data_IF_121240141009
#
_entry.id   IF_121240141009
#
_cell.length_a   1.000
_cell.length_b   1.000
_cell.length_c   1.000
_cell.angle_alpha   90.00
_cell.angle_beta   90.00
_cell.angle_gamma   90.00
#
_symmetry.space_group_name_H-M   'P 1'
#
loop_
_entity.id
_entity.type
_entity.pdbx_description
1 polymer ?
#
# COMPACT_ATOMS: atom_id res chain seq x y z
N UNK A 1 12.80 -28.24 6.47
CA UNK A 1 12.63 -26.94 5.47
C UNK A 1 13.12 -25.69 5.79
N UNK A 2 13.83 -24.74 4.64
CA UNK A 2 14.61 -24.03 5.22
C UNK A 2 13.73 -22.69 5.47
N UNK A 3 14.46 -21.92 6.99
CA UNK A 3 13.67 -21.19 7.73
C UNK A 3 13.72 -19.70 6.60
N UNK A 4 12.70 -18.81 6.13
CA UNK A 4 12.64 -17.21 5.55
C UNK A 4 12.33 -16.40 5.78
N UNK A 5 12.55 -15.36 6.39
CA UNK A 5 11.79 -14.06 6.68
C UNK A 5 11.28 -13.63 5.86
N UNK A 6 10.04 -12.97 6.06
CA UNK A 6 8.66 -12.50 5.13
C UNK A 6 8.10 -11.30 5.93
N UNK A 7 8.21 -10.35 4.86
CA UNK A 7 7.28 -9.60 5.93
C UNK A 7 6.65 -8.48 4.46
N UNK A 8 5.39 -7.84 5.29
CA UNK A 8 4.63 -6.90 4.09
C UNK A 8 4.09 -5.89 5.39
N UNK A 9 3.49 -4.37 4.99
CA UNK A 9 2.46 -3.95 5.67
C UNK A 9 1.48 -4.18 5.74
N UNK A 10 0.20 -3.63 6.71
CA UNK A 10 -0.94 -4.32 6.74
C UNK A 10 -1.56 -3.37 5.98
N UNK A 11 -2.26 -4.22 4.70
CA UNK A 11 -2.91 -3.72 3.39
C UNK A 11 -4.19 -5.01 3.35
N UNK A 12 -5.49 -4.28 4.21
CA UNK A 12 -6.93 -5.55 3.74
C UNK A 12 -7.39 -5.19 3.11
N UNK A 13 -7.53 -6.28 2.20
CA UNK A 13 -8.24 -7.45 2.62
C UNK A 13 -6.97 -8.32 2.03
N UNK A 14 -5.98 -7.79 1.71
CA UNK A 14 -4.64 -8.53 0.92
C UNK A 14 -4.18 -9.16 1.80
N UNK A 15 -3.48 -8.53 3.12
CA UNK A 15 -2.32 -9.30 4.32
C UNK A 15 -2.94 -7.89 5.64
N UNK A 16 -2.85 -8.71 6.43
CA UNK A 16 -3.13 -8.21 7.84
C UNK A 16 -2.95 -9.11 9.00
N UNK A 17 -3.40 -8.35 10.43
CA UNK A 17 -3.14 -8.94 11.49
C UNK A 17 -4.59 -9.22 11.85
N UNK A 18 -5.40 -9.75 12.00
CA UNK A 18 -6.85 -9.91 12.56
C UNK A 18 -6.93 -9.79 13.79
N UNK A 19 -8.12 -9.70 14.68
CA UNK A 19 -8.15 -9.58 16.43
C UNK A 19 -8.04 -10.44 17.16
N UNK A 20 -7.22 -11.72 16.54
CA UNK A 20 -7.66 -13.16 17.31
C UNK A 20 -5.81 -13.29 17.23
N UNK A 21 -5.00 -12.23 16.41
CA UNK A 21 -3.70 -12.30 16.47
C UNK A 21 -3.18 -12.99 15.27
N UNK A 22 -3.79 -13.53 14.53
CA UNK A 22 -3.43 -14.32 13.43
C UNK A 22 -3.03 -13.66 11.87
N UNK A 23 -2.63 -13.70 11.29
CA UNK A 23 -1.99 -13.39 10.02
C UNK A 23 -3.17 -13.49 8.92
N UNK A 24 -4.05 -12.68 8.12
CA UNK A 24 -5.25 -13.42 6.92
C UNK A 24 -5.02 -12.20 5.40
N UNK A 25 -5.03 -12.92 4.58
CA UNK A 25 -5.55 -12.43 3.45
C UNK A 25 -5.30 -13.31 2.42
N UNK A 26 -5.80 -12.56 0.83
CA UNK A 26 -5.06 -13.75 0.03
C UNK A 26 -3.90 -13.66 -0.46
N UNK A 27 -3.44 -12.11 -0.17
CA UNK A 27 -2.14 -11.97 -0.93
C UNK A 27 -1.41 -13.05 0.34
N UNK A 28 -1.35 -12.96 1.52
CA UNK A 28 -0.27 -14.10 2.52
C UNK A 28 -0.50 -15.06 1.79
N UNK A 29 -2.12 -15.71 1.95
CA UNK A 29 -2.41 -17.07 2.00
C UNK A 29 -1.36 -17.17 0.86
N UNK A 30 -1.20 -16.85 -0.83
CA UNK A 30 -0.43 -16.85 -1.65
C UNK A 30 0.47 -17.07 -1.97
N UNK A 31 1.65 -16.12 -1.37
CA UNK A 31 2.88 -15.38 -1.34
C UNK A 31 3.64 -16.96 -0.08
N UNK A 32 2.47 -17.61 1.08
CA UNK A 32 2.76 -18.44 2.10
C UNK A 32 2.78 -19.68 1.26
N UNK A 33 1.67 -20.04 1.07
CA UNK A 33 1.45 -21.52 0.18
C UNK A 33 2.81 -21.52 -1.48
N UNK A 34 2.84 -20.70 -1.97
CA UNK A 34 3.99 -20.40 -2.79
C UNK A 34 5.48 -20.78 -2.22
N UNK A 35 6.07 -20.11 -1.26
CA UNK A 35 7.23 -20.52 -0.51
C UNK A 35 7.03 -21.58 0.56
N UNK A 36 6.38 -22.25 0.80
CA UNK A 36 6.21 -23.64 0.97
C UNK A 36 6.16 -25.03 0.23
N UNK A 37 5.51 -24.67 -1.00
CA UNK A 37 5.86 -25.54 -1.81
C UNK A 37 7.22 -25.30 -2.88
N UNK A 38 7.91 -24.52 -2.47
CA UNK A 38 9.22 -24.30 -2.89
C UNK A 38 10.37 -24.96 -1.74
N UNK A 39 9.68 -25.46 -1.02
CA UNK A 39 10.70 -26.26 0.11
C UNK A 39 11.06 -25.39 1.74
N UNK A 40 10.49 -24.14 1.34
CA UNK A 40 10.84 -22.81 2.45
C UNK A 40 9.64 -23.09 3.70
N UNK A 41 10.04 -22.27 4.78
CA UNK A 41 9.00 -22.52 6.13
C UNK A 41 9.39 -20.53 6.63
N UNK A 42 8.36 -20.23 5.75
CA UNK A 42 8.11 -18.64 6.04
C UNK A 42 8.13 -18.13 7.34
N UNK A 43 8.50 -17.14 8.06
CA UNK A 43 8.12 -16.51 9.09
C UNK A 43 7.66 -15.33 9.16
N UNK A 44 6.47 -15.06 8.80
CA UNK A 44 6.07 -13.38 8.09
C UNK A 44 5.69 -12.74 9.33
N UNK A 45 6.33 -11.28 9.38
CA UNK A 45 5.63 -10.28 9.65
C UNK A 45 5.10 -9.44 9.13
N UNK A 46 4.12 -8.87 9.88
CA UNK A 46 3.01 -7.31 9.04
C UNK A 46 3.35 -6.21 9.99
N UNK A 47 4.05 -5.47 9.75
CA UNK A 47 4.43 -3.97 10.13
C UNK A 47 4.19 -3.24 9.70
N UNK A 48 4.32 -1.49 9.90
CA UNK A 48 4.27 -0.69 9.42
C UNK A 48 5.35 -0.67 7.81
N UNK A 49 5.22 0.27 7.19
CA UNK A 49 5.52 0.44 5.64
C UNK A 49 7.24 0.64 5.99
N UNK A 50 7.34 1.84 6.68
CA UNK A 50 8.82 2.08 6.33
C UNK A 50 9.78 1.64 7.71
N UNK A 51 9.23 0.85 8.40
CA UNK A 51 10.00 -0.32 9.46
C UNK A 51 10.38 -1.44 8.20
N UNK A 52 9.49 -2.29 8.37
CA UNK A 52 9.60 -3.02 7.38
C UNK A 52 10.57 -3.22 5.86
N UNK A 53 10.61 -1.93 5.25
CA UNK A 53 11.22 -1.79 4.33
C UNK A 53 12.93 -1.35 4.54
N UNK A 54 12.96 -0.94 5.36
CA UNK A 54 14.31 -0.66 5.93
C UNK A 54 15.17 -1.82 6.77
N UNK A 55 14.03 -2.71 7.60
CA UNK A 55 14.94 -4.19 7.51
C UNK A 55 15.29 -4.75 6.38
N UNK A 56 14.16 -4.72 5.50
CA UNK A 56 14.31 -5.41 3.89
C UNK A 56 15.46 -5.43 3.09
N UNK A 57 16.26 -3.77 3.35
CA UNK A 57 16.76 -2.94 3.04
C UNK A 57 18.13 -3.39 3.63
N UNK A 58 18.05 -3.55 4.95
CA UNK A 58 19.10 -4.08 5.64
C UNK A 58 19.48 -5.18 5.57
N UNK A 59 19.09 -6.21 4.49
CA UNK A 59 19.14 -7.63 4.48
C UNK A 59 18.43 -8.60 5.84
N UNK A 60 17.77 -8.01 6.71
CA UNK A 60 17.26 -8.38 8.10
C UNK A 60 15.72 -9.51 7.70
N UNK A 61 15.54 -9.16 6.65
CA UNK A 61 14.04 -9.76 5.70
C UNK A 61 14.42 -10.21 4.26
N UNK A 62 14.30 -11.35 4.04
CA UNK A 62 14.83 -11.98 2.78
C UNK A 62 13.50 -11.51 1.85
N UNK A 63 12.26 -11.62 2.03
CA UNK A 63 11.07 -11.21 1.49
C UNK A 63 10.17 -10.52 1.67
N UNK A 64 10.32 -9.23 0.58
CA UNK A 64 9.01 -8.19 0.78
C UNK A 64 7.94 -8.31 -0.33
N UNK A 65 6.82 -8.67 0.33
CA UNK A 65 5.84 -8.26 -0.90
C UNK A 65 4.64 -7.56 -0.42
N UNK A 66 3.53 -7.31 -1.77
CA UNK A 66 3.02 -6.37 -1.77
C UNK A 66 3.91 -4.91 -2.12
N UNK A 67 5.01 -4.66 -2.46
CA UNK A 67 5.56 -4.08 -3.06
C UNK A 67 5.50 -3.32 -4.76
N UNK A 68 5.21 -1.93 -5.02
CA UNK A 68 4.95 -2.12 -6.20
C UNK A 68 6.29 -1.87 -6.87
N UNK A 69 6.58 -1.73 -7.90
CA UNK A 69 8.32 -1.61 -8.63
C UNK A 69 7.76 -0.33 -9.17
N UNK A 70 9.22 0.25 -8.61
CA UNK A 70 9.56 1.29 -9.07
C UNK A 70 10.96 1.74 -10.00
N UNK A 71 11.31 2.45 -10.91
CA UNK A 71 13.02 2.26 -11.66
C UNK A 71 14.23 1.61 -10.05
N UNK A 72 13.99 2.86 -9.01
CA UNK A 72 14.53 2.48 -7.83
C UNK A 72 15.14 1.45 -7.44
N UNK A 73 13.62 0.67 -7.46
CA UNK A 73 13.23 -1.19 -6.57
C UNK A 73 13.98 -2.04 -7.43
N UNK A 74 13.43 -1.74 -8.58
CA UNK A 74 14.59 -2.51 -9.57
C UNK A 74 15.45 -2.57 -9.93
N UNK A 75 16.49 -1.37 -9.49
CA UNK A 75 17.94 -1.33 -9.49
C UNK A 75 18.42 -2.11 -8.51
N UNK A 76 18.15 -2.50 -7.44
CA UNK A 76 18.38 -2.44 -5.89
C UNK A 76 17.62 -4.35 -5.79
N UNK A 77 16.68 -4.43 -6.14
CA UNK A 77 15.99 -6.04 -5.85
C UNK A 77 15.50 -6.84 -7.32
N UNK A 78 15.45 -7.75 -6.54
CA UNK A 78 14.84 -8.91 -7.41
C UNK A 78 13.16 -8.97 -7.17
N UNK A 79 12.92 -8.84 -8.40
CA UNK A 79 11.31 -9.01 -8.58
C UNK A 79 10.79 -9.91 -9.17
N UNK A 80 9.76 -11.05 -8.04
CA UNK A 80 9.21 -12.35 -8.76
C UNK A 80 8.24 -11.72 -10.21
N UNK A 81 7.32 -12.72 -11.07
CA UNK A 81 6.01 -12.58 -11.60
C UNK A 81 4.71 -11.65 -10.10
N UNK A 82 4.69 -11.06 -10.94
CA UNK A 82 3.45 -10.35 -10.44
C UNK A 82 2.28 -10.99 -9.83
N UNK A 83 1.60 -10.47 -8.67
CA UNK A 83 0.91 -11.26 -7.80
C UNK A 83 -0.41 -11.25 -8.03
N UNK A 84 -0.58 -9.37 -8.53
CA UNK A 84 -2.28 -8.85 -8.83
C UNK A 84 -1.61 -7.21 -9.10
N UNK A 85 -2.30 -7.16 -10.17
CA UNK A 85 -2.82 -5.20 -10.32
C UNK A 85 -3.39 -4.76 -9.09
N UNK A 86 -2.93 -3.51 -8.90
CA UNK A 86 -3.53 -2.92 -7.70
C UNK A 86 -4.19 -1.31 -8.47
N UNK A 87 -5.72 -1.31 -8.12
CA UNK A 87 -6.30 -0.33 -8.95
C UNK A 87 -6.23 1.15 -7.97
N UNK A 88 -5.73 2.12 -8.08
CA UNK A 88 -5.85 3.35 -7.63
C UNK A 88 -6.89 4.36 -7.55
N UNK A 89 -7.55 4.97 -6.85
CA UNK A 89 -8.49 5.64 -6.71
C UNK A 89 -8.22 7.05 -6.48
N UNK A 90 -8.97 7.98 -6.73
CA UNK A 90 -9.11 9.39 -6.07
C UNK A 90 -10.52 9.16 -5.26
N UNK A 91 -10.03 9.09 -4.38
CA UNK A 91 -11.74 9.52 -3.44
C UNK A 91 -11.57 11.13 -3.29
N UNK A 92 -12.89 11.68 -3.06
CA UNK A 92 -13.56 12.74 -2.40
C UNK A 92 -14.77 13.15 -2.29
N UNK A 93 -15.05 14.14 -1.12
CA UNK A 93 -16.46 14.63 -1.28
C UNK A 93 -16.48 15.56 -1.54
N UNK A 94 -15.34 16.23 -2.17
CA UNK A 94 -15.31 18.19 -3.16
C UNK A 94 -16.19 17.54 -4.82
N UNK A 95 -17.52 17.38 -5.13
CA UNK A 95 -17.99 17.60 -6.19
C UNK A 95 -17.03 18.40 -7.92
N UNK A 96 -16.12 19.14 -7.02
CA UNK A 96 -15.59 19.87 -8.53
C UNK A 96 -14.39 19.09 -8.69
N UNK A 97 -14.14 18.82 -7.71
CA UNK A 97 -13.12 17.37 -8.48
C UNK A 97 -13.52 15.88 -9.31
N UNK A 98 -14.58 15.66 -8.90
CA UNK A 98 -15.02 15.02 -9.96
C UNK A 98 -15.54 14.99 -11.65
N UNK A 99 -15.15 16.63 -11.90
CA UNK A 99 -14.90 17.23 -12.73
C UNK A 99 -13.68 17.09 -13.24
N UNK A 100 -12.54 17.11 -12.47
CA UNK A 100 -11.84 16.26 -13.21
C UNK A 100 -10.78 15.48 -14.13
N UNK A 101 -10.63 15.74 -15.77
CA UNK A 101 -10.02 14.51 -16.47
C UNK A 101 -8.59 14.16 -15.98
N UNK A 102 -7.91 15.07 -15.67
CA UNK A 102 -6.48 15.00 -15.53
C UNK A 102 -6.12 15.40 -14.08
N UNK A 103 -4.87 13.90 -13.86
CA UNK A 103 -4.46 14.50 -12.40
C UNK A 103 -4.03 15.41 -11.84
N UNK A 104 -2.98 16.09 -13.15
CA UNK A 104 -2.22 18.00 -12.88
C UNK A 104 -3.28 18.58 -12.35
N UNK A 105 -4.82 18.36 -12.81
CA UNK A 105 -5.46 19.41 -12.04
C UNK A 105 -5.46 19.31 -10.63
N UNK A 106 -5.10 17.76 -9.78
CA UNK A 106 -4.75 18.14 -8.75
C UNK A 106 -3.47 19.31 -7.80
N UNK A 107 -2.52 19.63 -8.97
CA UNK A 107 -1.97 20.49 -8.23
C UNK A 107 -2.28 21.86 -7.81
N UNK A 108 -3.62 21.83 -7.27
CA UNK A 108 -4.76 23.00 -6.86
C UNK A 108 -5.01 22.75 -5.46
N UNK A 109 -4.96 21.28 -5.21
CA UNK A 109 -6.27 20.91 -4.37
C UNK A 109 -4.80 20.42 -3.08
N UNK A 110 -5.24 20.16 -1.92
CA UNK A 110 -4.44 19.13 -0.71
C UNK A 110 -4.65 17.50 -1.26
N UNK A 111 -4.52 16.72 -1.52
CA UNK A 111 -4.26 15.57 -1.76
C UNK A 111 -3.84 14.48 -0.46
N UNK A 112 -4.26 13.58 0.01
CA UNK A 112 -3.78 12.67 0.83
C UNK A 112 -3.38 11.56 0.33
N UNK A 113 -2.04 11.12 0.88
CA UNK A 113 -1.32 10.30 0.70
C UNK A 113 -0.68 9.56 1.61
N UNK A 114 -0.38 8.17 1.57
CA UNK A 114 0.17 7.11 2.10
C UNK A 114 1.83 7.33 2.56
N UNK A 115 2.23 7.70 3.54
CA UNK A 115 3.55 7.99 3.89
C UNK A 115 4.90 6.58 3.11
N UNK A 116 5.35 7.06 2.19
CA UNK A 116 6.22 6.03 1.41
C UNK A 116 5.72 5.42 0.39
N UNK A 117 4.65 5.27 0.27
CA UNK A 117 3.77 4.53 -0.71
C UNK A 117 4.22 5.02 -2.63
N UNK A 118 4.71 4.66 -3.00
CA UNK A 118 4.13 5.05 -4.95
C UNK A 118 3.04 5.19 -5.27
N UNK A 119 2.18 5.78 -5.67
CA UNK A 119 1.16 6.38 -5.96
C UNK A 119 1.06 6.08 -7.70
N UNK A 120 2.12 6.11 -7.99
CA UNK A 120 2.18 6.48 -9.69
C UNK A 120 3.02 7.62 -10.62
N UNK A 121 3.03 7.74 -11.65
CA UNK A 121 4.43 8.87 -11.73
C UNK A 121 3.05 10.06 -12.40
N UNK A 122 1.97 10.08 -11.99
CA UNK A 122 1.09 11.30 -12.20
C UNK A 122 0.76 11.99 -10.86
N UNK A 123 0.74 11.38 -9.76
CA UNK A 123 0.53 11.37 -8.19
C UNK A 123 1.95 11.78 -7.55
N UNK A 124 3.17 10.83 -7.72
CA UNK A 124 4.06 10.98 -7.09
C UNK A 124 4.83 12.04 -7.81
N UNK A 125 4.71 12.88 -8.81
CA UNK A 125 5.03 13.99 -9.63
C UNK A 125 4.44 15.38 -9.16
N UNK A 126 3.31 15.22 -8.74
CA UNK A 126 2.27 16.49 -7.70
C UNK A 126 3.60 17.14 -7.18
N UNK A 127 3.13 18.45 -6.76
CA UNK A 127 4.02 19.18 -5.91
C UNK A 127 4.22 18.89 -4.52
N UNK A 128 5.07 18.55 -3.71
CA UNK A 128 4.75 18.07 -2.18
C UNK A 128 4.15 19.12 -1.26
N UNK A 129 3.87 20.62 -1.78
CA UNK A 129 3.28 21.50 -1.33
C UNK A 129 1.55 20.89 -0.82
N UNK A 130 0.90 20.29 -2.02
CA UNK A 130 -0.10 19.73 -1.80
C UNK A 130 -0.41 18.54 -1.72
N UNK A 131 0.72 17.74 -1.31
CA UNK A 131 0.84 16.46 -0.58
C UNK A 131 0.62 16.13 0.76
N UNK A 132 -0.31 15.71 1.45
CA UNK A 132 -0.35 15.42 2.83
C UNK A 132 -0.28 13.94 3.20
N UNK A 133 0.43 13.65 4.04
CA UNK A 133 1.25 12.20 4.76
C UNK A 133 0.50 11.68 5.60
N UNK A 134 0.25 10.40 5.49
CA UNK A 134 -0.63 9.28 6.44
C UNK A 134 -0.01 8.23 6.79
N UNK A 135 -0.55 7.64 7.56
CA UNK A 135 0.22 6.41 8.08
C UNK A 135 -0.30 5.57 6.98
N UNK A 136 -1.54 5.58 6.48
CA UNK A 136 -2.19 4.29 6.07
C UNK A 136 -3.63 4.91 5.74
N UNK A 137 -4.67 3.89 4.95
CA UNK A 137 -6.10 3.99 4.21
C UNK A 137 -6.81 4.92 4.87
N UNK A 138 -6.88 4.29 5.87
CA UNK A 138 -8.20 4.68 7.01
C UNK A 138 -7.78 6.47 7.16
N UNK A 139 -6.56 6.59 7.76
CA UNK A 139 -6.79 8.28 7.97
C UNK A 139 -6.75 9.30 6.97
N UNK A 140 -6.40 8.61 5.45
CA UNK A 140 -6.52 9.26 4.32
C UNK A 140 -8.37 9.56 4.20
N UNK A 141 -8.66 8.39 4.77
CA UNK A 141 -10.23 8.61 4.58
C UNK A 141 -11.01 9.60 5.86
N UNK A 142 -10.42 9.36 6.83
CA UNK A 142 -10.80 10.41 7.97
C UNK A 142 -10.84 11.62 7.09
N UNK A 143 -9.46 12.01 6.67
CA UNK A 143 -8.92 13.60 6.36
C UNK A 143 -9.65 13.88 5.53
N UNK A 144 -10.22 13.04 4.66
CA UNK A 144 -10.70 13.94 3.76
C UNK A 144 -12.72 13.74 4.15
N UNK A 145 -12.91 13.35 5.56
CA UNK A 145 -14.26 13.24 5.97
C UNK A 145 -14.18 14.73 6.84
N UNK A 146 -13.25 14.79 7.40
CA UNK A 146 -13.17 16.12 8.60
C UNK A 146 -12.26 17.17 8.05
N UNK A 147 -12.18 17.17 6.17
CA UNK A 147 -12.01 18.46 5.21
C UNK A 147 -10.49 18.75 5.36
N UNK A 148 -9.51 17.72 5.84
CA UNK A 148 -8.49 18.24 5.79
C UNK A 148 -7.69 18.33 5.00
N UNK A 149 -8.00 17.70 3.76
CA UNK A 149 -7.56 17.22 2.74
C UNK A 149 -8.85 17.11 1.41
N UNK A 150 -8.85 17.59 0.18
CA UNK A 150 -9.92 17.72 -0.46
C UNK A 150 -10.43 16.53 -1.08
N UNK A 151 -8.83 15.63 -1.26
CA UNK A 151 -9.09 14.13 -1.81
C UNK A 151 -7.87 13.56 -1.52
N UNK A 152 -8.44 12.22 -1.69
CA UNK A 152 -6.85 10.73 -1.19
C UNK A 152 -7.18 10.13 -2.40
N UNK A 153 -5.66 9.22 -2.42
CA UNK A 153 -5.07 8.41 -3.03
C UNK A 153 -5.38 6.98 -2.61
N UNK A 154 -6.29 6.29 -2.82
CA UNK A 154 -6.59 4.91 -2.11
C UNK A 154 -6.22 3.74 -3.19
N UNK A 155 -6.06 2.37 -2.55
CA UNK A 155 -6.19 1.70 -3.26
C UNK A 155 -7.77 1.22 -3.38
N UNK A 156 -8.50 0.61 -4.11
CA UNK A 156 -9.59 0.07 -4.32
C UNK A 156 -10.21 -0.51 -3.22
N UNK A 157 -9.78 -2.16 -3.39
CA UNK A 157 -9.54 -3.01 -2.51
C UNK A 157 -10.04 -2.70 -1.34
N UNK A 158 -8.71 -1.86 -0.68
CA UNK A 158 -8.71 -1.37 0.93
C UNK A 158 -9.79 -0.68 1.24
N UNK A 159 -10.13 0.52 0.44
CA UNK A 159 -11.13 1.36 0.67
C UNK A 159 -12.31 0.36 0.95
N UNK A 160 -12.65 -0.47 -0.29
CA UNK A 160 -13.81 -1.18 -0.54
C UNK A 160 -14.19 -1.68 1.19
N UNK A 161 -13.24 -2.44 1.66
CA UNK A 161 -12.84 -3.09 2.44
C UNK A 161 -13.23 -2.59 3.69
N UNK A 162 -12.30 -1.13 4.25
CA UNK A 162 -12.60 -0.27 4.88
C UNK A 162 -14.43 0.64 5.05
N UNK A 163 -14.94 0.41 4.17
CA UNK A 163 -16.49 1.33 3.80
C UNK A 163 -16.88 0.16 3.80
N UNK A 164 -17.05 -0.85 4.00
CA UNK A 164 -18.07 -2.03 4.16
C UNK A 164 -18.83 -1.93 5.39
N UNK A 165 -19.86 -1.17 5.61
CA UNK A 165 -20.70 -1.54 6.20
C UNK A 165 -20.98 -0.27 6.74
N UNK A 166 -20.34 0.98 6.35
CA UNK A 166 -20.85 2.60 6.43
C UNK A 166 -22.18 2.41 5.30
#
# INVERSE_FOLDING_TARGET
MTKIKVCADPFPPYQYVDKDGSIKGKDYELVVSRLRAAGYDPEVCIAEWDRIYREFQAGEQDVLFQAQDSPERLEKFYFSKRLRYAVTEIVTINADLLALKEYAGLAGYKVGVIAGFANGPEIDGLPDSCKVEYPGTAQVLQGIYDKEVDCGVCDQGVKEYLTAGL
#
